data_IF_664099258417
#
_entry.id   IF_664099258417
#
_cell.length_a   1.000
_cell.length_b   1.000
_cell.length_c   1.000
_cell.angle_alpha   90.00
_cell.angle_beta   90.00
_cell.angle_gamma   90.00
#
_symmetry.space_group_name_H-M   'P 1'
#
loop_
_entity.id
_entity.type
_entity.pdbx_description
1 polymer ?
#
# COMPACT_ATOMS: atom_id res chain seq x y z
N UNK A 1 6.84 -19.88 15.62
CA UNK A 1 5.56 -20.07 14.80
C UNK A 1 5.51 -20.85 13.62
N UNK A 2 4.90 -21.34 13.35
CA UNK A 2 5.69 -22.25 12.43
C UNK A 2 4.82 -21.98 11.23
N UNK A 3 5.54 -22.09 9.96
CA UNK A 3 5.14 -21.36 9.13
C UNK A 3 4.69 -22.81 7.72
N UNK A 4 4.04 -22.08 7.10
CA UNK A 4 3.58 -23.26 5.90
C UNK A 4 4.00 -22.76 4.38
N UNK A 5 5.47 -23.36 4.52
CA UNK A 5 6.29 -22.37 2.97
C UNK A 5 5.33 -22.90 2.43
N UNK A 6 4.68 -24.01 1.86
CA UNK A 6 3.82 -24.26 0.27
C UNK A 6 2.75 -23.75 -0.01
N UNK A 7 2.46 -23.14 1.40
CA UNK A 7 1.11 -22.11 1.06
C UNK A 7 1.35 -21.40 0.84
N UNK A 8 2.33 -20.49 1.47
CA UNK A 8 3.11 -18.80 1.39
C UNK A 8 3.77 -19.10 -0.10
N UNK A 9 4.56 -20.44 -0.83
CA UNK A 9 4.55 -19.77 -2.23
C UNK A 9 3.37 -20.06 -3.10
N UNK A 10 2.59 -20.66 -2.96
CA UNK A 10 1.38 -20.78 -3.33
C UNK A 10 0.75 -18.95 -3.68
N UNK A 11 0.39 -18.96 -2.62
CA UNK A 11 -0.46 -17.43 -2.71
C UNK A 11 0.58 -16.18 -3.17
N UNK A 12 2.26 -16.68 -3.50
CA UNK A 12 2.95 -15.97 -4.55
C UNK A 12 2.85 -16.35 -5.83
N UNK A 13 2.71 -17.18 -6.32
CA UNK A 13 2.54 -17.42 -7.23
C UNK A 13 1.05 -17.01 -7.98
N UNK A 14 -0.28 -17.40 -7.19
CA UNK A 14 -1.06 -16.73 -7.46
C UNK A 14 -1.65 -15.12 -7.69
N UNK A 15 -0.60 -14.56 -6.88
CA UNK A 15 -0.83 -12.99 -7.02
C UNK A 15 0.27 -12.33 -8.60
N UNK A 16 1.83 -12.88 -8.02
CA UNK A 16 2.47 -13.27 -9.80
C UNK A 16 1.78 -13.24 -10.86
N UNK A 17 0.56 -14.53 -10.80
CA UNK A 17 -0.29 -14.48 -12.15
C UNK A 17 -1.29 -13.53 -12.37
N UNK A 18 -2.24 -12.73 -11.52
CA UNK A 18 -2.61 -11.72 -11.65
C UNK A 18 -2.40 -10.61 -12.16
N UNK A 19 -0.96 -10.79 -11.86
CA UNK A 19 -0.07 -9.12 -12.53
C UNK A 19 0.38 -9.31 -14.18
N UNK A 20 0.40 -11.00 -14.21
CA UNK A 20 0.69 -11.08 -15.39
C UNK A 20 -0.28 -10.77 -16.75
N UNK A 21 -1.51 -11.83 -15.72
CA UNK A 21 -2.69 -11.52 -16.79
C UNK A 21 -3.03 -10.02 -16.88
N UNK A 22 -2.92 -9.14 -16.26
CA UNK A 22 -2.93 -7.59 -15.87
C UNK A 22 -2.30 -6.95 -17.16
N UNK A 23 -1.40 -7.60 -16.95
CA UNK A 23 0.10 -6.74 -18.06
C UNK A 23 -0.44 -7.79 -19.46
N UNK A 24 -0.26 -8.82 -19.82
CA UNK A 24 -0.86 -9.29 -21.04
C UNK A 24 -2.10 -8.98 -21.63
N UNK A 25 -2.82 -8.13 -20.56
CA UNK A 25 -4.58 -7.60 -21.02
C UNK A 25 -4.28 -6.68 -21.22
N UNK A 26 -3.14 -5.22 -20.60
CA UNK A 26 -3.35 -3.98 -20.85
C UNK A 26 -1.95 -3.31 -21.97
N UNK A 27 -1.32 -4.57 -21.82
CA UNK A 27 0.09 -4.81 -22.69
C UNK A 27 1.61 -4.23 -21.86
N UNK A 28 2.71 -4.72 -22.15
CA UNK A 28 3.78 -4.73 -21.62
C UNK A 28 3.75 -3.20 -20.86
N UNK A 29 4.37 -3.22 -19.65
CA UNK A 29 3.72 -1.96 -18.78
C UNK A 29 4.81 -1.21 -19.15
N UNK A 30 5.35 -1.28 -20.23
CA UNK A 30 6.11 0.34 -21.04
C UNK A 30 5.39 0.87 -22.24
N UNK A 31 3.97 -0.13 -22.64
CA UNK A 31 3.22 0.05 -23.42
C UNK A 31 2.20 0.71 -22.92
N UNK A 32 1.62 0.00 -21.72
CA UNK A 32 0.97 0.21 -20.82
C UNK A 32 0.76 1.70 -20.50
N UNK A 33 2.09 2.04 -20.04
CA UNK A 33 2.73 3.41 -19.58
C UNK A 33 2.37 4.82 -20.57
N UNK A 34 2.68 4.27 -21.99
CA UNK A 34 2.40 5.02 -22.86
C UNK A 34 0.88 5.68 -23.32
N UNK A 35 0.60 4.26 -23.46
CA UNK A 35 -1.08 4.10 -23.89
C UNK A 35 -2.06 5.65 -22.51
N UNK A 36 -1.24 5.72 -21.19
CA UNK A 36 -1.89 6.55 -20.64
C UNK A 36 -1.56 7.67 -20.54
N UNK A 37 -0.65 8.10 -21.42
CA UNK A 37 -0.07 9.58 -21.27
C UNK A 37 -1.28 10.90 -21.37
N UNK A 38 -2.22 10.59 -21.67
CA UNK A 38 -3.43 11.62 -21.80
C UNK A 38 -3.69 11.33 -20.34
N UNK A 39 -4.39 10.62 -19.82
CA UNK A 39 -4.29 10.43 -18.18
C UNK A 39 -3.59 11.36 -17.56
N UNK A 40 -2.55 10.63 -17.53
CA UNK A 40 -1.18 11.62 -16.69
C UNK A 40 -1.13 12.80 -17.17
N UNK A 41 -1.27 13.88 -18.26
CA UNK A 41 -1.35 15.03 -18.13
C UNK A 41 -2.30 15.69 -17.97
N UNK A 42 -3.72 15.19 -17.97
CA UNK A 42 -4.80 15.53 -17.51
C UNK A 42 -4.44 15.62 -15.91
N UNK A 43 -3.85 14.68 -14.89
CA UNK A 43 -3.64 14.67 -13.65
C UNK A 43 -3.23 16.00 -13.27
N UNK A 44 -1.71 15.51 -13.99
CA UNK A 44 -0.73 17.24 -13.39
C UNK A 44 -1.27 18.48 -14.22
N UNK A 45 -2.04 18.69 -15.24
CA UNK A 45 -2.88 20.14 -15.22
C UNK A 45 -3.70 20.42 -14.00
N UNK A 46 -4.77 19.09 -13.65
CA UNK A 46 -5.89 19.36 -12.87
C UNK A 46 -5.29 19.63 -11.22
N UNK A 47 -4.75 18.41 -10.84
CA UNK A 47 -4.24 18.25 -9.33
C UNK A 47 -2.79 18.94 -9.25
N UNK A 48 -2.36 19.71 -9.92
CA UNK A 48 -0.79 19.88 -9.88
C UNK A 48 -0.37 21.08 -9.62
N UNK A 49 0.01 21.91 -9.16
CA UNK A 49 0.45 23.71 -9.16
C UNK A 49 2.07 23.60 -9.15
N UNK A 50 2.27 24.00 -10.02
CA UNK A 50 3.81 24.32 -10.31
C UNK A 50 4.21 26.01 -10.05
N UNK A 51 5.47 26.13 -9.15
CA UNK A 51 5.69 26.93 -8.83
C UNK A 51 7.16 27.68 -9.15
N UNK A 52 7.98 28.69 -9.06
CA UNK A 52 9.25 29.24 -9.72
C UNK A 52 9.76 28.64 -10.32
N UNK A 53 10.09 28.55 -11.32
CA UNK A 53 10.24 27.94 -12.86
C UNK A 53 9.95 26.82 -13.15
N UNK A 54 8.96 25.94 -13.21
CA UNK A 54 8.32 24.47 -12.67
C UNK A 54 9.40 23.67 -12.03
N UNK A 55 10.32 24.00 -11.28
CA UNK A 55 10.72 23.08 -10.32
C UNK A 55 10.22 22.47 -8.95
N UNK A 56 10.02 23.65 -8.35
CA UNK A 56 9.03 23.01 -7.45
C UNK A 56 7.55 22.85 -7.75
N UNK A 57 6.21 22.13 -7.04
CA UNK A 57 5.28 21.59 -7.76
C UNK A 57 4.29 21.47 -6.04
N UNK A 58 3.58 21.82 -5.99
CA UNK A 58 2.30 21.26 -5.17
C UNK A 58 1.03 20.91 -5.46
N UNK A 59 0.82 19.94 -4.63
CA UNK A 59 -0.67 19.57 -5.04
C UNK A 59 -1.99 20.52 -4.98
N UNK A 60 -2.64 19.78 -5.43
CA UNK A 60 -4.49 21.39 -5.61
C UNK A 60 -5.10 20.37 -4.62
N UNK A 61 -5.73 20.58 -3.90
CA UNK A 61 -6.95 20.11 -3.12
C UNK A 61 -7.94 20.69 -4.06
N UNK A 62 -8.08 19.29 -4.85
CA UNK A 62 -9.59 19.77 -5.61
C UNK A 62 -10.50 18.82 -5.38
N UNK A 63 -11.57 18.87 -4.71
CA UNK A 63 -12.99 18.71 -4.93
C UNK A 63 -13.70 17.90 -6.46
N UNK A 64 -13.95 16.99 -6.25
CA UNK A 64 -14.68 16.07 -7.49
C UNK A 64 -16.04 16.60 -7.29
N UNK A 65 -16.55 16.62 -8.50
CA UNK A 65 -18.01 16.44 -8.79
C UNK A 65 -18.98 16.16 -7.49
N UNK A 66 -18.72 15.11 -7.24
CA UNK A 66 -18.89 13.75 -5.93
C UNK A 66 -18.59 14.02 -4.46
N UNK A 67 -17.67 15.06 -4.49
CA UNK A 67 -17.41 16.05 -3.20
C UNK A 67 -16.40 14.75 -2.79
N UNK A 68 -15.85 13.82 -3.78
CA UNK A 68 -13.87 13.53 -3.45
C UNK A 68 -13.15 14.24 -3.49
N UNK A 69 -12.03 14.35 -2.03
CA UNK A 69 -10.61 15.17 -1.91
C UNK A 69 -9.90 14.20 -2.47
N UNK A 70 -9.00 14.71 -3.49
CA UNK A 70 -7.54 14.14 -3.91
C UNK A 70 -6.42 15.32 -3.46
N UNK A 71 -5.66 14.70 -2.72
CA UNK A 71 -4.39 15.43 -2.40
C UNK A 71 -2.69 14.86 -2.49
N UNK A 72 -2.19 14.39 -2.43
CA UNK A 72 -0.54 14.30 -2.34
C UNK A 72 -0.17 12.72 -2.88
N UNK A 73 -1.28 11.85 -2.68
CA UNK A 73 -1.20 11.26 -3.54
C UNK A 73 -1.66 11.13 -4.90
N UNK A 74 -1.71 12.18 -5.56
CA UNK A 74 -1.71 12.53 -7.26
C UNK A 74 -0.28 12.13 -8.01
N UNK A 75 0.81 11.90 -7.08
CA UNK A 75 2.07 11.93 -7.31
C UNK A 75 2.33 10.69 -8.05
N UNK A 76 1.90 9.76 -6.91
CA UNK A 76 1.99 7.79 -7.45
C UNK A 76 1.22 7.86 -8.96
N UNK A 77 0.47 8.50 -9.55
CA UNK A 77 0.28 8.59 -10.97
C UNK A 77 1.00 9.29 -11.90
N UNK A 78 1.72 9.67 -11.36
CA UNK A 78 2.62 10.65 -12.58
C UNK A 78 4.35 10.15 -12.41
N UNK A 79 4.20 9.20 -11.06
CA UNK A 79 5.74 8.56 -11.40
C UNK A 79 6.47 8.07 -11.98
N UNK A 80 7.63 7.69 -12.87
CA UNK A 80 7.88 7.41 -13.79
C UNK A 80 7.81 5.69 -13.50
N UNK A 81 7.76 4.87 -14.16
CA UNK A 81 8.02 3.63 -14.18
C UNK A 81 8.94 3.11 -13.61
N UNK A 82 9.97 3.50 -14.04
CA UNK A 82 11.74 2.87 -13.18
C UNK A 82 11.86 4.20 -11.90
N UNK A 83 11.08 4.38 -10.83
CA UNK A 83 11.22 5.28 -10.17
C UNK A 83 12.71 4.90 -8.99
N UNK A 84 13.46 5.14 -9.14
CA UNK A 84 14.42 5.80 -7.70
C UNK A 84 14.25 6.38 -6.47
N UNK A 85 14.32 6.32 -5.72
CA UNK A 85 14.86 7.17 -4.54
C UNK A 85 16.07 7.04 -3.93
N UNK A 86 16.39 8.30 -3.18
CA UNK A 86 17.58 7.80 -1.97
C UNK A 86 16.85 7.24 -0.73
N UNK A 87 16.85 5.90 -0.46
CA UNK A 87 16.50 4.87 0.36
C UNK A 87 17.72 4.36 1.63
N UNK A 88 18.01 3.21 1.77
CA UNK A 88 18.45 2.95 3.50
C UNK A 88 19.87 2.92 2.74
N UNK A 89 20.78 4.17 3.74
CA UNK A 89 22.33 4.05 3.91
C UNK A 89 22.21 4.82 2.49
N UNK A 90 21.78 6.05 2.49
CA UNK A 90 21.43 7.27 0.94
C UNK A 90 22.02 6.10 -0.02
N UNK A 91 21.32 4.83 -0.72
CA UNK A 91 21.62 4.73 -1.78
C UNK A 91 20.73 5.21 -2.30
N UNK A 92 20.61 5.18 -3.95
CA UNK A 92 19.71 5.19 -4.64
C UNK A 92 19.17 3.76 -5.03
N UNK A 93 18.10 3.24 -5.02
CA UNK A 93 17.31 2.51 -4.60
C UNK A 93 15.77 2.44 -5.77
N UNK A 94 15.76 1.71 -6.21
CA UNK A 94 14.12 1.18 -6.73
C UNK A 94 13.30 0.96 -5.22
N UNK A 95 11.53 1.39 -5.66
CA UNK A 95 11.07 1.29 -4.33
C UNK A 95 11.35 -0.48 -3.73
N UNK A 96 11.41 -1.55 -5.44
CA UNK A 96 10.65 -3.02 -4.23
C UNK A 96 12.19 -3.43 -3.68
N UNK A 97 13.16 -2.78 -3.87
CA UNK A 97 14.25 -3.07 -3.34
C UNK A 97 14.27 -2.07 -1.74
N UNK A 98 13.48 -1.22 -1.24
CA UNK A 98 13.53 -1.09 0.09
C UNK A 98 12.60 -1.66 0.89
N UNK A 99 11.47 -1.68 0.38
CA UNK A 99 10.71 -2.83 0.76
C UNK A 99 11.22 -4.07 1.09
N UNK A 100 12.06 -5.01 -0.10
CA UNK A 100 13.04 -6.18 0.49
C UNK A 100 13.83 -5.93 1.26
N UNK A 101 14.32 -5.04 1.22
CA UNK A 101 15.16 -4.22 2.51
C UNK A 101 14.95 -4.42 3.46
N UNK A 102 13.54 -3.78 3.78
CA UNK A 102 12.68 -4.10 5.21
C UNK A 102 12.50 -5.40 5.73
N UNK A 103 11.45 -6.16 4.48
CA UNK A 103 11.87 -7.65 4.62
C UNK A 103 13.19 -8.27 5.29
N UNK A 104 13.83 -7.82 4.23
CA UNK A 104 15.17 -8.94 5.03
C UNK A 104 15.52 -8.51 7.06
N UNK A 105 15.67 -7.24 7.12
CA UNK A 105 15.58 -6.23 8.26
C UNK A 105 15.14 -7.62 9.20
N UNK A 106 13.69 -7.18 9.15
CA UNK A 106 13.15 -8.37 10.06
C UNK A 106 13.64 -9.53 10.36
N UNK A 107 13.30 -10.32 8.81
CA UNK A 107 13.54 -11.86 8.81
C UNK A 107 14.82 -11.99 9.27
N UNK A 108 16.24 -11.27 9.39
CA UNK A 108 17.23 -11.54 10.40
C UNK A 108 17.13 -11.63 12.00
N UNK A 109 15.66 -10.95 12.31
CA UNK A 109 15.01 -10.63 13.71
C UNK A 109 14.66 -11.74 14.14
N UNK A 110 14.09 -12.75 13.45
CA UNK A 110 12.85 -13.75 13.70
C UNK A 110 11.78 -13.81 13.24
N UNK A 111 11.68 -12.03 13.07
CA UNK A 111 10.38 -11.13 12.46
C UNK A 111 9.54 -11.66 11.12
N UNK A 112 8.31 -12.20 11.29
CA UNK A 112 7.97 -12.30 9.95
C UNK A 112 7.05 -10.90 9.32
N UNK A 113 7.66 -10.45 8.11
CA UNK A 113 7.53 -9.12 7.50
C UNK A 113 6.52 -9.77 6.32
N UNK A 114 5.29 -9.11 6.46
CA UNK A 114 4.49 -8.72 5.45
C UNK A 114 3.62 -7.62 4.91
N UNK A 115 4.04 -7.26 3.63
CA UNK A 115 3.45 -6.03 3.01
C UNK A 115 2.00 -5.92 2.21
N UNK A 116 1.33 -5.68 2.59
CA UNK A 116 -0.09 -5.05 2.32
C UNK A 116 -0.35 -4.28 1.42
N UNK A 117 -0.25 -4.55 0.37
CA UNK A 117 -0.04 -3.34 -0.72
C UNK A 117 -1.55 -2.61 -0.95
N UNK A 118 -1.84 -1.56 -0.35
CA UNK A 118 -2.52 -0.76 -0.79
C UNK A 118 -2.92 -0.30 -2.28
N UNK A 119 -3.89 0.13 -2.60
CA UNK A 119 -3.91 0.78 -3.65
C UNK A 119 -4.47 2.37 -3.22
N UNK A 120 -3.97 3.17 -4.02
CA UNK A 120 -4.89 4.53 -4.20
C UNK A 120 -6.22 5.27 -4.51
N UNK A 121 -6.90 5.85 -3.63
CA UNK A 121 -8.55 6.03 -4.17
C UNK A 121 -8.79 6.43 -5.89
N UNK A 122 -7.91 6.77 -6.36
CA UNK A 122 -8.12 7.14 -8.09
C UNK A 122 -8.01 6.11 -8.68
N UNK A 123 -7.04 5.27 -7.96
CA UNK A 123 -7.01 3.61 -8.90
C UNK A 123 -8.35 2.64 -9.13
N UNK A 124 -8.77 2.82 -7.46
CA UNK A 124 -10.35 2.09 -7.54
C UNK A 124 -11.36 2.96 -8.07
N UNK A 125 -11.34 4.09 -7.72
CA UNK A 125 -12.50 5.00 -8.26
C UNK A 125 -11.71 6.47 -9.34
N UNK A 126 -11.21 5.50 -10.64
CA UNK A 126 -10.79 6.37 -11.85
C UNK A 126 -11.34 7.82 -12.12
N UNK A 127 -12.90 7.32 -12.73
CA UNK A 127 -14.01 8.07 -13.37
C UNK A 127 -14.07 9.20 -12.22
N UNK A 128 -14.04 9.11 -10.46
CA UNK A 128 -13.88 10.45 -9.64
C UNK A 128 -13.14 11.20 -10.07
N UNK A 129 -12.00 10.59 -10.31
CA UNK A 129 -10.55 11.33 -10.39
C UNK A 129 -10.24 12.14 -12.00
N UNK A 130 -10.94 11.23 -12.86
CA UNK A 130 -11.03 11.40 -14.18
C UNK A 130 -12.14 11.61 -15.20
N UNK A 131 -13.21 12.39 -14.96
CA UNK A 131 -14.69 12.44 -15.44
C UNK A 131 -14.80 11.24 -16.98
N UNK A 132 -13.35 12.14 -17.80
CA UNK A 132 -13.44 11.71 -18.90
C UNK A 132 -13.10 10.55 -19.40
N UNK A 133 -13.48 9.34 -19.35
CA UNK A 133 -12.56 7.64 -19.60
C UNK A 133 -11.68 7.84 -20.37
N UNK A 134 -12.17 8.57 -21.90
CA UNK A 134 -11.67 8.18 -22.59
C UNK A 134 -9.90 8.72 -22.74
N UNK A 135 -9.51 9.65 -21.35
CA UNK A 135 -8.54 9.88 -21.53
C UNK A 135 -7.58 8.21 -21.04
N UNK A 136 -8.45 7.08 -20.61
CA UNK A 136 -7.58 5.96 -19.79
C UNK A 136 -7.43 4.92 -20.94
N UNK A 137 -7.40 5.39 -22.14
CA UNK A 137 -7.50 4.24 -23.18
C UNK A 137 -8.08 3.15 -23.29
N UNK A 138 -9.39 2.64 -22.53
CA UNK A 138 -9.84 1.86 -22.60
C UNK A 138 -9.14 0.46 -21.12
N UNK A 139 -8.10 0.96 -20.71
CA UNK A 139 -7.24 0.62 -19.75
C UNK A 139 -7.87 0.47 -18.20
N UNK A 140 -8.25 -0.98 -17.49
CA UNK A 140 -8.75 -1.02 -16.58
C UNK A 140 -8.17 -0.34 -15.66
N UNK A 141 -6.77 0.02 -14.92
CA UNK A 141 -5.96 0.58 -13.96
C UNK A 141 -5.23 1.48 -14.72
N UNK A 142 -5.07 2.36 -13.76
CA UNK A 142 -4.43 3.99 -14.61
C UNK A 142 -2.70 3.85 -13.53
N UNK A 143 -2.44 3.29 -13.11
CA UNK A 143 -0.88 2.77 -12.08
C UNK A 143 -0.30 2.18 -12.62
N UNK A 144 0.49 1.80 -14.08
CA UNK A 144 1.12 0.85 -14.46
C UNK A 144 2.25 -0.12 -13.72
N UNK A 145 3.03 1.75 -13.17
CA UNK A 145 3.75 1.61 -12.51
C UNK A 145 3.98 1.53 -11.33
N UNK A 146 2.48 1.16 -10.71
CA UNK A 146 2.67 0.51 -9.19
C UNK A 146 2.24 -0.24 -8.98
N UNK A 147 1.68 -1.56 -10.45
CA UNK A 147 1.52 -2.83 -10.76
C UNK A 147 2.81 -3.75 -10.98
N UNK A 148 3.76 -2.70 -11.95
CA UNK A 148 5.31 -3.11 -11.65
C UNK A 148 5.77 -3.30 -11.04
N UNK A 149 5.90 -2.27 -9.98
CA UNK A 149 6.51 -2.36 -8.36
C UNK A 149 6.12 -3.30 -7.75
N UNK A 150 4.89 -3.74 -7.77
CA UNK A 150 3.94 -5.15 -7.11
C UNK A 150 5.03 -6.34 -7.55
N UNK A 151 4.59 -6.33 -8.77
CA UNK A 151 5.25 -7.61 -9.07
C UNK A 151 7.20 -7.93 -8.67
N UNK A 152 7.56 -7.06 -8.55
CA UNK A 152 9.00 -6.84 -8.43
C UNK A 152 8.97 -7.12 -6.86
N UNK A 153 8.49 -6.64 -5.98
CA UNK A 153 8.37 -6.62 -4.80
C UNK A 153 7.98 -8.36 -4.28
N UNK A 154 7.17 -8.66 -5.16
CA UNK A 154 6.45 -10.50 -4.64
C UNK A 154 7.15 -11.14 -5.56
N UNK A 155 7.92 -10.84 -6.81
CA UNK A 155 9.10 -11.72 -7.50
C UNK A 155 10.74 -11.61 -6.37
N UNK A 156 10.93 -10.54 -5.78
CA UNK A 156 11.86 -10.40 -4.83
C UNK A 156 11.80 -11.73 -3.25
N UNK A 157 10.52 -12.17 -3.35
CA UNK A 157 10.47 -13.05 -2.31
C UNK A 157 10.08 -12.42 -1.19
N UNK A 158 9.14 -10.93 -1.44
CA UNK A 158 8.53 -10.61 -0.53
C UNK A 158 6.92 -11.09 0.43
N UNK A 159 6.55 -11.50 1.21
CA UNK A 159 5.81 -11.81 1.78
C UNK A 159 4.16 -10.65 1.55
N UNK A 160 3.35 -10.83 0.56
CA UNK A 160 2.94 -10.07 0.45
C UNK A 160 1.32 -10.03 -0.16
N UNK A 161 0.32 -9.17 0.28
CA UNK A 161 -1.03 -9.23 0.22
C UNK A 161 -1.41 -8.00 -1.10
N UNK A 162 -1.79 -7.98 -2.01
CA UNK A 162 -2.13 -7.33 -2.59
C UNK A 162 -4.35 -7.07 -2.55
N UNK A 163 -4.50 -5.35 -2.19
CA UNK A 163 -5.41 -5.36 -1.90
C UNK A 163 -6.36 -4.90 -3.17
N UNK A 164 -6.16 -4.36 -4.38
CA UNK A 164 -6.44 -3.85 -5.53
C UNK A 164 -7.60 -4.92 -5.67
N UNK A 165 -7.44 -6.05 -6.33
CA UNK A 165 -8.53 -6.93 -6.94
C UNK A 165 -9.80 -7.04 -5.57
N UNK A 166 -9.67 -7.42 -4.24
CA UNK A 166 -10.46 -6.91 -3.51
C UNK A 166 -11.61 -5.86 -3.82
N UNK A 167 -10.64 -4.75 -3.67
CA UNK A 167 -11.27 -3.84 -3.81
C UNK A 167 -11.76 -3.17 -4.83
N UNK A 168 -11.58 -3.33 -6.38
CA UNK A 168 -12.29 -3.36 -7.60
C UNK A 168 -13.09 -4.17 -7.59
N UNK A 169 -13.41 -5.37 -6.62
CA UNK A 169 -15.07 -6.20 -6.42
C UNK A 169 -15.72 -5.40 -6.00
N UNK A 170 -15.30 -4.97 -4.78
CA UNK A 170 -16.31 -4.29 -3.66
C UNK A 170 -16.85 -2.51 -4.20
N UNK A 171 -16.10 -1.97 -4.74
CA UNK A 171 -16.24 -0.65 -5.20
C UNK A 171 -17.60 -0.71 -5.19
N UNK A 172 -18.27 -0.91 -6.02
CA UNK A 172 -19.51 -0.49 -6.66
C UNK A 172 -20.68 -0.89 -5.62
N UNK A 173 -20.25 -1.60 -5.01
CA UNK A 173 -21.52 -2.23 -3.44
C UNK A 173 -21.01 -1.50 -2.30
N UNK A 174 -19.64 -0.89 -2.15
CA UNK A 174 -19.40 -0.08 -0.68
C UNK A 174 -18.70 0.91 -1.17
N UNK A 175 -18.43 2.15 -0.54
CA UNK A 175 -17.48 2.86 -0.17
C UNK A 175 -16.42 2.41 0.40
N UNK A 176 -14.89 1.99 -0.33
CA UNK A 176 -13.99 1.77 0.32
C UNK A 176 -12.64 2.49 0.39
N UNK A 177 -13.38 3.73 0.34
CA UNK A 177 -12.48 5.01 0.46
C UNK A 177 -13.70 6.24 1.45
N UNK A 178 -12.95 6.98 2.28
CA UNK A 178 -13.81 8.42 3.06
C UNK A 178 -13.77 8.92 1.78
N UNK A 179 -14.68 10.22 1.77
CA UNK A 179 -14.16 11.15 0.59
C UNK A 179 -13.18 11.90 1.11
N UNK A 180 -11.89 11.68 1.71
CA UNK A 180 -10.61 11.91 1.35
C UNK A 180 -9.66 10.67 1.03
N UNK A 181 -8.79 10.75 1.36
CA UNK A 181 -7.81 9.80 0.65
C UNK A 181 -7.86 8.34 2.18
N UNK A 182 -8.33 8.85 3.16
CA UNK A 182 -8.35 7.70 3.85
C UNK A 182 -8.73 6.10 3.66
N UNK A 183 -8.25 5.32 3.75
CA UNK A 183 -9.84 3.94 3.85
C UNK A 183 -10.53 3.99 4.74
N UNK A 184 -11.92 3.68 4.24
CA UNK A 184 -13.01 3.60 4.97
C UNK A 184 -12.76 2.69 6.53
N UNK A 185 -14.05 2.77 7.15
CA UNK A 185 -14.26 1.39 7.91
C UNK A 185 -14.09 0.32 6.90
N UNK A 186 -15.32 0.24 5.84
CA UNK A 186 -15.42 -1.02 4.86
C UNK A 186 -14.44 -1.19 4.39
N UNK A 187 -13.52 -0.59 3.84
CA UNK A 187 -11.71 -0.74 3.47
C UNK A 187 -11.08 -1.21 4.36
N UNK A 188 -10.52 -0.84 5.79
CA UNK A 188 -10.84 -1.38 6.68
C UNK A 188 -10.86 -2.81 7.27
N UNK A 189 -12.18 -3.10 7.40
CA UNK A 189 -12.24 -4.13 7.13
C UNK A 189 -12.25 -5.22 6.03
N UNK A 190 -12.20 -4.99 5.04
CA UNK A 190 -11.55 -5.83 3.65
C UNK A 190 -10.09 -6.40 4.31
N UNK A 191 -9.31 -5.45 4.18
CA UNK A 191 -7.62 -5.50 4.50
C UNK A 191 -7.45 -6.53 5.36
N UNK A 192 -8.37 -6.10 6.70
CA UNK A 192 -8.69 -6.97 7.48
C UNK A 192 -8.72 -8.62 7.81
N UNK A 193 -9.83 -8.37 6.93
CA UNK A 193 -10.27 -9.72 6.50
C UNK A 193 -9.00 -10.78 5.77
N UNK A 194 -8.86 -9.74 4.35
CA UNK A 194 -7.84 -10.43 3.68
C UNK A 194 -6.17 -10.94 4.45
N UNK A 195 -6.06 -10.00 5.55
CA UNK A 195 -4.85 -10.36 6.23
C UNK A 195 -4.45 -11.36 7.38
N UNK A 196 -6.04 -11.59 7.17
CA UNK A 196 -6.73 -12.71 8.83
C UNK A 196 -6.51 -13.97 7.46
N UNK A 197 -7.36 -14.19 6.69
CA UNK A 197 -7.18 -15.34 5.66
C UNK A 197 -5.95 -15.86 5.34
N UNK A 198 -4.99 -14.70 4.90
CA UNK A 198 -3.78 -14.90 4.58
C UNK A 198 -2.88 -16.05 5.63
N UNK A 199 -3.01 -15.07 6.97
CA UNK A 199 -2.07 -15.73 8.36
C UNK A 199 -2.77 -16.67 8.47
N UNK A 200 -4.65 -17.24 8.63
CA UNK A 200 -4.52 -18.78 8.57
C UNK A 200 -4.17 -19.72 7.57
N UNK A 201 -4.35 -19.42 6.30
CA UNK A 201 -3.37 -20.12 5.45
C UNK A 201 -2.11 -20.19 5.36
N UNK A 202 -1.51 -19.46 6.08
CA UNK A 202 0.51 -19.65 6.08
C UNK A 202 0.75 -19.93 7.60
N UNK A 203 0.04 -20.05 8.41
CA UNK A 203 0.74 -20.45 9.66
C UNK A 203 -0.67 -20.93 10.36
N UNK A 204 0.47 -22.44 10.78
CA UNK A 204 -0.46 -23.02 12.09
C UNK A 204 -0.68 -22.87 13.28
N UNK A 205 -2.37 -23.18 13.38
CA UNK A 205 -2.68 -22.87 15.01
C UNK A 205 -3.22 -21.17 14.59
N UNK A 206 -3.65 -20.63 13.47
CA UNK A 206 -4.02 -19.00 13.55
C UNK A 206 -5.76 -19.50 13.45
N UNK A 207 -6.22 -19.70 14.40
CA UNK A 207 -8.05 -19.83 14.67
C UNK A 207 -8.86 -18.45 14.65
N UNK A 208 -8.55 -17.34 14.93
CA UNK A 208 -9.29 -16.15 14.58
C UNK A 208 -8.28 -15.33 14.40
N UNK A 209 -8.74 -13.71 14.04
CA UNK A 209 -7.43 -12.99 13.55
C UNK A 209 -7.79 -11.77 14.00
N UNK A 210 -8.93 -11.34 14.66
CA UNK A 210 -9.23 -9.96 14.86
C UNK A 210 -10.21 -9.45 15.80
N UNK A 211 -8.99 -8.51 17.17
CA UNK A 211 -9.95 -7.97 17.93
C UNK A 211 -9.28 -6.70 17.95
N UNK A 212 -9.84 -5.79 17.75
CA UNK A 212 -9.17 -4.24 17.53
C UNK A 212 -9.11 -3.86 19.20
N UNK A 213 -7.64 -3.93 19.46
CA UNK A 213 -7.50 -3.53 21.57
C UNK A 213 -7.27 -1.91 21.09
N UNK A 214 -8.02 -0.71 21.75
CA UNK A 214 -7.37 0.35 21.93
C UNK A 214 -6.43 0.74 22.76
N UNK A 215 -5.11 1.37 22.93
CA UNK A 215 -3.89 1.51 24.00
C UNK A 215 -3.50 2.64 23.53
N UNK A 216 -3.43 3.33 24.57
CA UNK A 216 -2.65 4.60 24.75
C UNK A 216 -1.50 4.26 24.83
N UNK A 217 -0.46 4.97 23.38
CA UNK A 217 0.57 5.07 23.40
C UNK A 217 1.38 6.32 23.11
N UNK A 218 2.79 5.95 23.29
CA UNK A 218 3.42 6.90 23.06
C UNK A 218 4.15 6.79 21.73
N UNK A 219 3.53 7.88 20.82
CA UNK A 219 4.53 7.87 19.73
C UNK A 219 5.98 8.93 19.09
N UNK A 220 6.46 7.93 18.33
CA UNK A 220 7.84 9.27 18.01
C UNK A 220 7.23 9.46 16.47
N UNK A 221 7.32 10.97 16.64
CA UNK A 221 7.34 11.32 15.57
C UNK A 221 8.42 12.04 14.36
N UNK A 222 9.13 11.41 13.94
CA UNK A 222 10.24 11.34 12.85
C UNK A 222 10.51 12.67 11.51
N UNK A 223 10.19 13.79 12.40
CA UNK A 223 10.62 15.05 11.48
C UNK A 223 11.74 15.94 12.03
N UNK A 224 12.87 15.41 12.15
CA UNK A 224 14.10 16.02 12.17
C UNK A 224 14.70 16.96 13.24
N UNK A 225 13.58 16.59 14.50
CA UNK A 225 13.67 17.79 15.53
C UNK A 225 13.82 16.28 16.72
N UNK A 226 14.15 16.94 17.57
CA UNK A 226 13.84 16.31 19.47
C UNK A 226 12.30 15.32 19.27
N UNK A 227 12.40 14.00 19.73
CA UNK A 227 11.15 13.75 19.94
C UNK A 227 10.33 14.56 20.98
N UNK A 228 8.99 14.81 20.17
CA UNK A 228 7.78 15.57 20.99
C UNK A 228 7.09 14.27 21.00
N UNK A 229 7.10 14.23 22.83
CA UNK A 229 6.01 13.51 23.16
C UNK A 229 4.58 13.62 23.10
N UNK A 230 4.09 12.86 22.77
CA UNK A 230 2.32 13.11 21.96
C UNK A 230 1.55 11.67 22.32
N UNK A 231 0.50 11.79 23.46
CA UNK A 231 -0.53 10.99 23.53
C UNK A 231 -1.41 10.29 22.63
N UNK A 232 -1.46 9.68 21.84
CA UNK A 232 -2.40 9.17 21.18
C UNK A 232 -2.97 7.58 21.55
N UNK A 233 -4.09 7.44 21.44
CA UNK A 233 -4.79 6.10 21.20
C UNK A 233 -4.59 5.92 20.46
N UNK A 234 -3.72 4.84 19.97
CA UNK A 234 -3.76 3.88 18.54
C UNK A 234 -4.59 2.81 18.73
N UNK A 235 -5.16 1.57 17.84
CA UNK A 235 -5.85 0.96 17.50
C UNK A 235 -4.74 0.03 17.47
N UNK A 236 -5.14 -1.35 18.12
CA UNK A 236 -3.98 -2.99 17.69
C UNK A 236 -4.62 -3.56 17.26
N UNK A 237 -4.49 -4.09 16.31
CA UNK A 237 -4.66 -5.48 15.57
C UNK A 237 -4.06 -6.77 16.22
N UNK A 238 -5.01 -8.01 17.23
CA UNK A 238 -4.67 -8.93 17.87
C UNK A 238 -4.98 -10.14 16.71
N UNK A 239 -4.18 -10.85 16.62
CA UNK A 239 -4.31 -12.27 15.78
C UNK A 239 -4.35 -13.35 17.25
N UNK A 240 -5.70 -14.48 17.09
CA UNK A 240 -5.66 -15.45 18.57
C UNK A 240 -4.85 -16.19 17.42
N UNK A 241 -3.76 -17.27 18.47
CA UNK A 241 -2.90 -18.43 17.86
C UNK A 241 -3.65 -19.54 18.20
N UNK A 242 -4.91 -19.28 19.42
CA UNK A 242 -5.64 -20.48 19.95
C UNK A 242 -6.75 -19.53 20.96
N UNK A 243 -7.36 -20.39 22.05
CA UNK A 243 -8.31 -19.37 23.24
C UNK A 243 -7.13 -19.14 24.00
N UNK A 244 -5.64 -19.12 24.00
CA UNK A 244 -5.15 -18.94 25.08
C UNK A 244 -3.85 -17.62 24.17
N UNK A 245 -3.64 -17.40 23.06
CA UNK A 245 -2.67 -16.90 22.73
C UNK A 245 -3.00 -15.78 21.92
N UNK A 246 -2.47 -14.25 22.43
CA UNK A 246 -3.00 -12.94 20.91
C UNK A 246 -1.75 -12.77 20.82
N UNK A 247 -1.01 -12.61 19.41
CA UNK A 247 -0.27 -11.99 18.77
C UNK A 247 -0.44 -10.91 18.48
N UNK A 248 0.80 -9.56 18.76
CA UNK A 248 0.14 -7.96 18.15
C UNK A 248 0.62 -8.00 17.01
N UNK A 249 -0.04 -7.95 15.86
CA UNK A 249 0.25 -6.99 14.70
C UNK A 249 1.09 -5.94 14.78
N UNK A 250 2.64 -5.67 14.35
CA UNK A 250 3.21 -4.85 14.88
C UNK A 250 2.37 -3.42 14.78
N UNK A 251 2.64 -2.80 16.05
CA UNK A 251 2.82 -1.41 16.54
C UNK A 251 4.51 -1.12 16.77
N UNK A 252 5.24 0.43 16.24
CA UNK A 252 6.33 0.14 15.94
C UNK A 252 7.20 -0.03 17.45
N UNK A 253 6.08 0.07 18.37
CA UNK A 253 7.37 -0.74 20.10
C UNK A 253 6.96 -1.46 20.76
N UNK A 254 6.24 -2.76 19.83
CA UNK A 254 6.21 -4.26 20.22
C UNK A 254 7.52 -4.85 19.91
N UNK A 255 8.65 -4.79 20.75
CA UNK A 255 9.94 -5.93 20.45
C UNK A 255 9.87 -7.06 20.29
N UNK A 256 8.85 -7.76 20.98
CA UNK A 256 8.04 -8.86 20.96
C UNK A 256 7.14 -9.78 19.94
N UNK A 257 7.09 -8.49 19.19
CA UNK A 257 6.30 -8.96 17.55
C UNK A 257 7.09 -10.12 17.21
N UNK A 258 6.30 -11.08 16.86
CA UNK A 258 6.25 -11.81 15.69
C UNK A 258 6.25 -11.84 13.97
N UNK A 259 5.56 -10.58 14.25
CA UNK A 259 4.75 -10.21 12.87
C UNK A 259 4.72 -9.02 12.53
N UNK A 260 5.70 -8.52 11.81
CA UNK A 260 5.38 -6.79 11.50
C UNK A 260 4.51 -7.04 10.37
N UNK A 261 3.15 -6.52 9.79
CA UNK A 261 2.49 -6.36 9.06
C UNK A 261 2.90 -4.76 8.32
N UNK A 262 2.96 -4.42 7.28
CA UNK A 262 3.23 -3.33 6.55
C UNK A 262 2.24 -2.93 5.54
N UNK A 263 1.23 -1.79 5.70
CA UNK A 263 0.54 -0.98 4.42
C UNK A 263 1.38 -0.10 4.05
N UNK A 264 0.88 0.53 2.74
CA UNK A 264 1.51 1.73 1.74
C UNK A 264 0.68 1.71 0.77
N UNK A 265 0.24 2.88 0.50
CA UNK A 265 -0.41 3.39 -0.72
C UNK A 265 0.37 4.39 -1.76
N UNK A 266 1.24 4.60 -1.03
CA UNK A 266 2.13 5.45 -1.86
C UNK A 266 3.43 4.83 -2.31
N UNK A 267 3.91 4.71 -3.71
CA UNK A 267 4.98 4.69 -4.29
C UNK A 267 5.98 5.05 -4.14
N UNK A 268 6.01 6.11 -3.05
CA UNK A 268 6.95 7.47 -2.62
C UNK A 268 7.66 7.36 -1.07
N UNK A 269 6.71 6.94 -0.42
CA UNK A 269 6.63 7.17 1.40
C UNK A 269 7.97 6.21 2.17
N UNK A 270 9.42 6.15 1.11
CA UNK A 270 10.51 5.76 1.76
C UNK A 270 11.95 6.70 1.52
N UNK A 271 11.49 8.15 1.98
CA UNK A 271 12.54 8.29 2.17
C UNK A 271 12.85 8.25 3.87
N UNK A 272 14.26 6.96 3.95
CA UNK A 272 14.74 7.13 4.96
C UNK A 272 14.06 6.85 6.03
N UNK A 273 13.29 7.21 6.18
CA UNK A 273 12.10 7.06 7.59
C UNK A 273 10.59 6.65 7.26
N UNK A 274 10.22 5.31 7.43
CA UNK A 274 8.91 5.00 6.70
C UNK A 274 7.95 5.31 7.49
N UNK A 275 7.26 5.73 7.00
CA UNK A 275 5.85 6.02 7.53
C UNK A 275 5.09 4.79 7.20
N UNK A 276 4.32 4.20 8.11
CA UNK A 276 3.54 2.90 8.38
C UNK A 276 2.19 3.75 8.58
N UNK A 277 0.76 2.51 8.13
CA UNK A 277 -0.43 3.02 8.29
C UNK A 277 -0.16 2.66 10.15
N UNK A 278 -0.92 4.41 10.71
CA UNK A 278 -1.98 4.02 11.57
C UNK A 278 -3.47 3.30 11.06
N UNK A 279 -4.05 2.82 11.89
CA UNK A 279 -5.62 2.08 11.89
C UNK A 279 -5.81 3.13 13.08
#
# INVERSE_FOLDING_TARGET
MKLIAESIEKHRQEQLQVLNDECLSNGSYEQWYRDLEPFRRYMQKRYICFHLGKRLYKNRYVETGEGDLLDHHTISYLAPLDYKNIGWGSRSLYAYEQIKGISDYFKKRGTRFIYAALPNKGVVYPSRICPDESFMAGKSINVPQWRKYLYQVIDAGVETIDVLPSFMKMRDQHQVFSKEHHISSVGAKIISDLIADYLRRTTEGIISVCQIEREERYYFLSDYREPVKSEELCSICLISKNRKGKIPYWNQDTKNSKIAIFGDCNLQSYSGVGGGYCC
#
